data_IF_938301261968
#
_entry.id   IF_938301261968
#
_cell.length_a   1.000
_cell.length_b   1.000
_cell.length_c   1.000
_cell.angle_alpha   90.00
_cell.angle_beta   90.00
_cell.angle_gamma   90.00
#
_symmetry.space_group_name_H-M   'P 1'
#
loop_
_entity.id
_entity.type
_entity.pdbx_description
1 polymer ?
#
# COMPACT_ATOMS: atom_id res chain seq x y z
N UNK A 1 -60.44 27.56 -67.54
CA UNK A 1 -61.42 27.18 -66.56
C UNK A 1 -60.82 25.50 -66.45
N UNK A 2 -60.65 24.80 -67.75
CA UNK A 2 -60.07 23.33 -68.18
C UNK A 2 -58.99 23.29 -67.47
N UNK A 3 -58.09 24.06 -67.43
CA UNK A 3 -56.35 23.06 -67.14
C UNK A 3 -56.39 23.08 -65.64
N UNK A 4 -57.49 24.03 -64.64
CA UNK A 4 -57.41 23.75 -63.53
C UNK A 4 -57.44 22.65 -62.77
N UNK A 5 -58.80 21.62 -63.62
CA UNK A 5 -59.00 20.41 -63.11
C UNK A 5 -58.20 19.50 -63.29
N UNK A 6 -57.13 19.42 -64.00
CA UNK A 6 -56.31 18.61 -64.37
C UNK A 6 -55.28 18.65 -63.71
N UNK A 7 -54.72 19.72 -62.74
CA UNK A 7 -53.76 19.71 -61.61
C UNK A 7 -54.53 19.32 -60.31
N UNK A 8 -55.36 19.36 -60.00
CA UNK A 8 -56.09 18.72 -59.28
C UNK A 8 -55.95 17.18 -58.72
N UNK A 9 -56.19 16.53 -60.19
CA UNK A 9 -56.19 14.89 -60.21
C UNK A 9 -54.78 14.55 -59.83
N UNK A 10 -53.80 15.30 -60.26
CA UNK A 10 -52.50 14.73 -60.30
C UNK A 10 -52.05 14.77 -58.92
N UNK A 11 -52.38 15.51 -57.54
CA UNK A 11 -51.73 15.47 -55.77
C UNK A 11 -52.55 14.16 -55.40
N UNK A 12 -52.97 13.36 -56.10
CA UNK A 12 -54.22 12.43 -55.66
C UNK A 12 -53.19 11.16 -55.66
N UNK A 13 -52.20 11.55 -55.65
CA UNK A 13 -51.09 9.86 -55.87
C UNK A 13 -50.77 9.69 -54.68
N UNK A 14 -51.80 8.62 -53.68
CA UNK A 14 -51.64 8.01 -52.82
C UNK A 14 -50.58 7.27 -52.48
N UNK A 15 -49.51 7.74 -51.70
CA UNK A 15 -48.53 6.77 -51.17
C UNK A 15 -49.15 5.49 -51.15
N UNK A 16 -48.77 4.47 -51.55
CA UNK A 16 -49.05 3.02 -51.51
C UNK A 16 -47.89 2.71 -50.17
N UNK A 17 -48.07 2.32 -48.87
CA UNK A 17 -47.28 1.76 -48.12
C UNK A 17 -47.18 0.33 -48.41
N UNK A 18 -46.12 0.17 -48.65
CA UNK A 18 -45.70 -1.81 -48.78
C UNK A 18 -45.84 -2.38 -47.57
N UNK A 19 -46.67 -2.49 -46.78
CA UNK A 19 -46.36 -2.98 -45.63
C UNK A 19 -45.55 -4.46 -45.49
N UNK A 20 -44.45 -4.37 -44.82
CA UNK A 20 -43.44 -5.60 -44.72
C UNK A 20 -43.57 -6.54 -43.76
N UNK A 21 -44.46 -7.32 -44.60
CA UNK A 21 -44.67 -8.81 -44.05
C UNK A 21 -43.95 -10.03 -43.48
N UNK A 22 -43.91 -10.68 -42.89
CA UNK A 22 -42.87 -11.75 -42.67
C UNK A 22 -43.96 -12.94 -42.58
N UNK A 23 -43.29 -14.14 -43.71
CA UNK A 23 -44.18 -15.14 -43.58
C UNK A 23 -43.36 -15.89 -42.12
N UNK A 24 -44.21 -16.98 -41.68
CA UNK A 24 -43.90 -17.73 -40.27
C UNK A 24 -43.16 -19.12 -40.51
N UNK A 25 -42.19 -19.34 -39.80
CA UNK A 25 -41.41 -20.40 -39.58
C UNK A 25 -42.38 -21.94 -39.16
N UNK A 26 -43.73 -21.40 -39.16
CA UNK A 26 -44.66 -22.43 -38.39
C UNK A 26 -45.46 -23.41 -39.43
N UNK A 27 -44.12 -24.30 -39.93
CA UNK A 27 -45.25 -25.28 -40.90
C UNK A 27 -45.93 -26.05 -40.04
N UNK A 28 -47.13 -26.78 -41.12
CA UNK A 28 -47.11 -28.20 -40.52
C UNK A 28 -47.65 -28.96 -41.54
N UNK A 29 -46.32 -30.01 -41.34
CA UNK A 29 -46.53 -31.42 -42.24
C UNK A 29 -47.41 -32.27 -42.06
N UNK A 30 -47.88 -33.39 -42.76
CA UNK A 30 -48.97 -34.23 -43.17
C UNK A 30 -48.22 -35.52 -42.70
N UNK A 31 -48.63 -36.38 -41.27
CA UNK A 31 -48.52 -37.59 -41.25
C UNK A 31 -49.97 -38.33 -42.16
N UNK A 32 -49.23 -39.37 -42.81
CA UNK A 32 -50.08 -40.03 -43.57
C UNK A 32 -50.03 -41.76 -43.60
N UNK A 33 -51.02 -42.54 -43.62
CA UNK A 33 -51.01 -43.79 -43.65
C UNK A 33 -50.69 -44.46 -44.42
N UNK A 34 -50.34 -44.03 -45.70
CA UNK A 34 -48.75 -44.35 -47.01
C UNK A 34 -47.91 -43.43 -47.54
N UNK A 35 -47.13 -44.13 -48.48
CA UNK A 35 -46.23 -43.47 -49.31
C UNK A 35 -46.58 -42.72 -50.01
N UNK A 36 -47.70 -42.29 -50.04
CA UNK A 36 -48.43 -41.15 -51.56
C UNK A 36 -49.34 -40.00 -50.94
N UNK A 37 -49.77 -39.03 -51.87
CA UNK A 37 -50.66 -38.16 -51.21
C UNK A 37 -52.26 -38.31 -51.29
N UNK A 38 -52.42 -39.72 -51.74
CA UNK A 38 -53.72 -40.15 -52.02
C UNK A 38 -54.16 -40.90 -50.51
N UNK A 39 -53.20 -41.30 -49.71
CA UNK A 39 -53.62 -41.78 -48.56
C UNK A 39 -53.49 -41.31 -47.39
N UNK A 40 -54.92 -41.27 -46.73
CA UNK A 40 -55.27 -40.83 -45.49
C UNK A 40 -54.54 -39.92 -45.03
N UNK A 41 -54.71 -38.76 -44.53
CA UNK A 41 -53.61 -37.58 -43.61
C UNK A 41 -54.25 -38.51 -41.94
N UNK A 42 -53.09 -39.17 -41.25
CA UNK A 42 -53.19 -39.24 -39.61
C UNK A 42 -53.61 -37.91 -38.89
N UNK A 43 -52.40 -37.10 -39.16
CA UNK A 43 -52.67 -35.93 -38.33
C UNK A 43 -51.34 -34.67 -38.88
N UNK A 44 -51.88 -33.74 -38.52
CA UNK A 44 -50.97 -32.59 -38.82
C UNK A 44 -50.15 -32.72 -38.02
N UNK A 45 -48.17 -32.77 -38.19
CA UNK A 45 -47.49 -32.36 -37.52
C UNK A 45 -46.85 -30.84 -37.28
N UNK A 46 -46.54 -29.81 -36.14
CA UNK A 46 -46.20 -29.02 -36.39
C UNK A 46 -44.35 -28.96 -36.76
N UNK A 47 -43.86 -27.93 -37.19
CA UNK A 47 -42.10 -28.16 -37.03
C UNK A 47 -41.48 -27.97 -35.81
N UNK A 48 -40.83 -28.87 -35.92
CA UNK A 48 -40.00 -29.00 -34.85
C UNK A 48 -40.51 -30.37 -33.77
N UNK A 49 -41.36 -31.00 -34.61
CA UNK A 49 -42.09 -32.19 -33.98
C UNK A 49 -41.00 -33.40 -33.63
N UNK A 50 -40.25 -33.78 -33.03
CA UNK A 50 -39.71 -34.92 -32.93
C UNK A 50 -40.34 -36.45 -33.36
N UNK A 51 -39.57 -36.97 -34.29
CA UNK A 51 -39.98 -38.05 -34.71
C UNK A 51 -38.76 -39.26 -34.81
N UNK A 52 -38.85 -40.45 -34.64
CA UNK A 52 -38.39 -41.64 -34.82
C UNK A 52 -38.09 -42.21 -36.15
N UNK A 53 -36.96 -42.49 -36.98
CA UNK A 53 -37.52 -42.58 -38.65
C UNK A 53 -36.94 -43.86 -38.64
N UNK A 54 -38.07 -45.01 -38.78
CA UNK A 54 -38.21 -46.30 -38.93
C UNK A 54 -37.68 -47.11 -40.62
N UNK A 55 -37.50 -46.54 -41.17
CA UNK A 55 -37.33 -46.35 -42.68
C UNK A 55 -37.53 -45.01 -43.66
N UNK A 56 -36.83 -45.41 -44.64
CA UNK A 56 -36.78 -44.60 -45.70
C UNK A 56 -36.71 -45.14 -47.20
N UNK A 57 -37.95 -44.55 -47.83
CA UNK A 57 -38.18 -45.09 -49.22
C UNK A 57 -37.70 -43.71 -50.11
N UNK A 58 -36.87 -43.76 -51.00
CA UNK A 58 -36.09 -43.12 -51.91
C UNK A 58 -36.87 -42.97 -53.21
N UNK A 59 -37.68 -43.54 -53.75
CA UNK A 59 -38.14 -44.04 -54.77
C UNK A 59 -39.63 -43.53 -54.80
N UNK A 60 -40.22 -43.68 -53.58
CA UNK A 60 -41.70 -42.82 -53.05
C UNK A 60 -41.39 -41.46 -52.71
N UNK A 61 -39.77 -40.89 -51.96
CA UNK A 61 -39.51 -39.98 -51.09
C UNK A 61 -40.50 -39.86 -49.71
N UNK A 62 -40.97 -40.75 -49.76
CA UNK A 62 -41.29 -40.91 -48.11
C UNK A 62 -40.08 -41.49 -47.05
N UNK A 63 -40.69 -41.44 -45.60
CA UNK A 63 -39.85 -42.05 -44.86
C UNK A 63 -41.36 -42.60 -44.02
N UNK A 64 -41.14 -43.60 -43.51
CA UNK A 64 -42.00 -44.62 -42.30
C UNK A 64 -41.19 -43.96 -41.03
N UNK A 65 -41.95 -43.14 -39.68
CA UNK A 65 -41.69 -42.54 -38.73
C UNK A 65 -42.73 -43.09 -37.62
N UNK A 66 -42.13 -42.92 -36.82
CA UNK A 66 -43.31 -43.05 -35.38
C UNK A 66 -42.59 -41.84 -34.23
N UNK A 67 -44.10 -41.42 -33.75
CA UNK A 67 -44.09 -40.17 -32.61
C UNK A 67 -43.65 -41.01 -31.50
N UNK A 68 -43.75 -40.06 -30.54
CA UNK A 68 -43.43 -40.71 -29.03
C UNK A 68 -44.72 -41.15 -28.63
N UNK A 69 -45.57 -41.03 -28.86
CA UNK A 69 -47.21 -41.27 -28.54
C UNK A 69 -47.56 -42.91 -29.21
N UNK A 70 -46.76 -43.71 -29.99
CA UNK A 70 -46.50 -44.51 -30.38
C UNK A 70 -47.28 -44.66 -31.73
N UNK A 71 -47.87 -43.58 -32.36
CA UNK A 71 -48.28 -43.27 -34.05
C UNK A 71 -47.84 -43.46 -34.99
N UNK A 72 -47.73 -44.72 -36.04
CA UNK A 72 -46.85 -44.98 -37.07
C UNK A 72 -47.84 -44.02 -38.14
N UNK A 73 -46.66 -43.12 -39.10
CA UNK A 73 -47.01 -43.08 -40.20
C UNK A 73 -45.93 -42.69 -41.40
N UNK A 74 -46.34 -41.99 -42.45
CA UNK A 74 -45.50 -41.54 -43.70
C UNK A 74 -45.28 -40.01 -43.97
N UNK A 75 -43.94 -39.52 -43.69
CA UNK A 75 -43.80 -38.18 -44.07
C UNK A 75 -43.05 -38.08 -44.85
N UNK A 76 -43.02 -36.78 -46.05
CA UNK A 76 -41.57 -36.87 -47.10
C UNK A 76 -40.19 -37.06 -46.76
N UNK A 77 -39.39 -36.90 -46.93
CA UNK A 77 -38.20 -37.07 -46.73
C UNK A 77 -37.44 -35.38 -46.66
N UNK A 78 -37.64 -34.93 -47.67
CA UNK A 78 -37.28 -33.15 -47.44
C UNK A 78 -37.93 -32.48 -46.50
N UNK A 79 -38.98 -33.18 -45.48
CA UNK A 79 -39.66 -32.46 -44.25
C UNK A 79 -38.94 -32.82 -43.23
N UNK A 80 -37.83 -33.64 -43.59
CA UNK A 80 -37.41 -34.76 -42.09
C UNK A 80 -35.50 -33.50 -42.21
N UNK A 81 -35.47 -33.38 -41.32
CA UNK A 81 -33.91 -32.72 -41.17
C UNK A 81 -33.35 -33.90 -39.89
N UNK A 82 -32.07 -33.50 -39.90
CA UNK A 82 -30.82 -34.85 -39.22
C UNK A 82 -31.01 -34.12 -38.06
N UNK A 83 -31.01 -32.79 -38.06
CA UNK A 83 -30.73 -31.62 -37.17
C UNK A 83 -31.42 -31.02 -36.04
N UNK A 84 -31.40 -30.53 -35.18
CA UNK A 84 -32.08 -29.78 -34.45
C UNK A 84 -32.62 -28.46 -35.20
N UNK A 85 -34.24 -28.13 -35.05
CA UNK A 85 -34.60 -26.50 -35.46
C UNK A 85 -34.00 -25.91 -35.22
N UNK A 86 -33.98 -25.02 -36.44
CA UNK A 86 -33.19 -23.59 -36.56
C UNK A 86 -33.36 -22.55 -35.19
N UNK A 87 -34.32 -22.41 -34.93
CA UNK A 87 -35.05 -21.79 -33.35
C UNK A 87 -34.31 -22.46 -32.40
N UNK A 88 -34.33 -23.21 -32.16
CA UNK A 88 -33.47 -24.24 -30.70
C UNK A 88 -32.06 -23.58 -30.82
N UNK A 89 -31.24 -24.20 -32.22
CA UNK A 89 -30.28 -23.64 -32.02
C UNK A 89 -29.88 -22.05 -32.18
N UNK A 90 -30.91 -21.36 -32.55
CA UNK A 90 -30.44 -19.71 -32.38
C UNK A 90 -30.75 -19.52 -30.56
N UNK A 91 -31.51 -20.14 -29.85
CA UNK A 91 -32.03 -19.69 -28.69
C UNK A 91 -31.08 -20.31 -28.03
N UNK A 92 -30.03 -21.43 -28.09
CA UNK A 92 -28.68 -21.84 -27.90
C UNK A 92 -27.39 -20.90 -28.04
N UNK A 93 -27.36 -20.18 -29.14
CA UNK A 93 -26.51 -19.25 -29.96
C UNK A 93 -26.30 -17.97 -29.06
N UNK A 94 -28.13 -17.52 -28.77
CA UNK A 94 -27.76 -16.19 -28.13
C UNK A 94 -27.90 -16.40 -26.60
N UNK A 95 -28.04 -17.62 -25.64
CA UNK A 95 -27.57 -18.10 -24.38
C UNK A 95 -25.56 -18.23 -24.03
N UNK A 96 -25.30 -18.78 -25.51
CA UNK A 96 -23.82 -18.37 -25.53
C UNK A 96 -23.42 -16.98 -25.53
N UNK A 97 -24.25 -16.66 -26.49
CA UNK A 97 -23.26 -15.32 -26.37
C UNK A 97 -23.67 -14.19 -25.24
N UNK A 98 -24.72 -14.65 -24.58
CA UNK A 98 -24.57 -14.22 -23.25
C UNK A 98 -23.48 -14.54 -22.81
N UNK A 99 -23.52 -15.54 -22.43
CA UNK A 99 -22.32 -16.16 -21.45
C UNK A 99 -20.95 -15.63 -21.35
N UNK A 100 -20.49 -15.88 -22.84
CA UNK A 100 -19.65 -15.38 -23.96
C UNK A 100 -18.94 -13.67 -23.80
N UNK A 101 -20.15 -12.86 -23.57
CA UNK A 101 -20.53 -11.28 -23.49
C UNK A 101 -19.88 -10.86 -21.55
N UNK A 102 -20.01 -12.14 -21.01
CA UNK A 102 -19.85 -11.95 -19.53
C UNK A 102 -18.64 -12.05 -18.97
N UNK A 103 -18.15 -13.15 -19.68
CA UNK A 103 -16.90 -13.29 -19.26
C UNK A 103 -15.20 -12.62 -19.41
N UNK A 104 -15.58 -11.98 -20.69
CA UNK A 104 -14.48 -10.11 -20.47
C UNK A 104 -14.61 -9.50 -19.08
N UNK A 105 -16.17 -9.11 -19.28
CA UNK A 105 -15.94 -8.32 -18.24
C UNK A 105 -15.23 -8.95 -16.07
N UNK A 106 -15.67 -10.25 -15.96
CA UNK A 106 -15.30 -10.76 -14.70
C UNK A 106 -13.69 -11.19 -15.36
N UNK A 107 -13.12 -11.26 -16.37
CA UNK A 107 -11.82 -11.39 -16.34
C UNK A 107 -10.91 -9.95 -16.22
N UNK A 108 -11.48 -9.02 -16.75
CA UNK A 108 -11.05 -7.79 -17.31
C UNK A 108 -10.99 -7.23 -15.16
N UNK A 109 -11.71 -7.70 -14.71
CA UNK A 109 -11.99 -7.17 -13.40
C UNK A 109 -11.05 -8.42 -12.21
N UNK A 110 -11.02 -9.41 -12.67
CA UNK A 110 -10.30 -10.28 -12.01
C UNK A 110 -8.28 -9.61 -11.96
N UNK A 111 -8.63 -8.84 -13.56
CA UNK A 111 -7.62 -8.80 -13.90
C UNK A 111 -7.18 -7.33 -13.52
N UNK A 112 -7.65 -6.58 -12.78
CA UNK A 112 -7.68 -5.46 -12.36
C UNK A 112 -7.20 -5.61 -10.43
N UNK A 113 -7.86 -6.12 -10.30
CA UNK A 113 -7.58 -7.06 -8.93
C UNK A 113 -6.50 -7.93 -8.25
N UNK A 114 -6.11 -8.29 -9.40
CA UNK A 114 -4.63 -8.99 -9.36
C UNK A 114 -3.95 -7.67 -9.82
N UNK A 115 -3.72 -7.15 -10.61
CA UNK A 115 -2.84 -5.98 -10.50
C UNK A 115 -2.73 -4.96 -9.37
N UNK A 116 -3.65 -4.87 -8.75
CA UNK A 116 -4.05 -4.07 -7.59
C UNK A 116 -3.15 -5.04 -6.44
N UNK A 117 -3.59 -6.38 -6.13
CA UNK A 117 -2.94 -7.06 -4.74
C UNK A 117 -1.43 -6.69 -5.53
N UNK A 118 -0.96 -6.68 -6.91
CA UNK A 118 0.52 -7.01 -6.86
C UNK A 118 1.09 -5.70 -6.23
N UNK A 119 0.46 -4.78 -6.78
CA UNK A 119 0.85 -3.37 -6.17
C UNK A 119 0.89 -2.93 -4.88
N UNK A 120 0.29 -3.56 -4.17
CA UNK A 120 -0.05 -3.56 -2.26
C UNK A 120 1.10 -4.91 -1.98
N UNK A 121 1.44 -5.77 -2.92
CA UNK A 121 2.21 -7.04 -1.93
C UNK A 121 3.67 -6.42 -2.26
N UNK A 122 4.16 -5.65 -3.78
CA UNK A 122 4.79 -4.90 -3.60
C UNK A 122 5.60 -3.75 -2.73
N UNK A 123 4.96 -3.26 -2.81
CA UNK A 123 4.97 -1.78 -1.26
C UNK A 123 5.17 -2.83 0.34
N UNK A 124 4.06 -3.51 0.05
CA UNK A 124 5.08 -4.26 1.61
C UNK A 124 6.20 -4.87 1.85
N UNK A 125 6.89 -5.72 0.36
CA UNK A 125 7.75 -6.56 0.18
C UNK A 125 9.00 -5.41 0.36
N UNK A 126 8.89 -4.11 -0.40
CA UNK A 126 10.22 -3.14 -0.16
C UNK A 126 10.18 -2.51 1.06
N UNK A 127 9.20 -2.29 2.33
CA UNK A 127 8.87 -1.71 2.92
C UNK A 127 9.39 -2.57 3.96
N UNK A 128 9.24 -4.29 4.28
CA UNK A 128 9.63 -5.15 4.96
C UNK A 128 11.38 -5.71 4.64
N UNK A 129 11.74 -5.23 3.48
CA UNK A 129 13.47 -5.50 3.12
C UNK A 129 13.72 -3.67 3.86
N UNK A 130 13.45 -3.06 3.63
CA UNK A 130 14.28 -1.83 4.25
C UNK A 130 14.02 -1.50 5.76
N UNK A 131 12.48 -2.28 6.80
CA UNK A 131 12.95 -2.41 7.59
C UNK A 131 13.86 -3.80 8.50
N UNK A 132 13.80 -4.82 6.90
CA UNK A 132 14.85 -5.96 7.83
C UNK A 132 16.60 -4.73 7.83
N UNK A 133 16.81 -4.19 6.54
CA UNK A 133 17.80 -3.74 6.35
C UNK A 133 18.46 -2.91 7.67
N UNK A 134 17.34 -2.28 8.13
CA UNK A 134 17.16 -0.90 9.21
C UNK A 134 17.78 -1.63 10.77
N UNK A 135 17.01 -2.95 10.75
CA UNK A 135 17.09 -4.13 11.98
C UNK A 135 18.40 -4.89 12.44
N UNK A 136 19.08 -4.98 10.68
CA UNK A 136 20.07 -5.59 10.79
C UNK A 136 21.68 -4.32 10.86
N UNK A 137 21.24 -3.19 10.23
CA UNK A 137 21.94 -2.03 11.35
C UNK A 137 22.00 -1.48 12.55
N UNK A 138 20.77 -1.23 12.96
CA UNK A 138 20.71 -1.81 14.66
C UNK A 138 20.90 -2.80 15.85
N UNK A 139 20.95 -3.67 15.13
CA UNK A 139 21.89 -4.71 15.43
C UNK A 139 23.38 -4.74 15.35
N UNK A 140 24.08 -4.39 14.50
CA UNK A 140 25.34 -3.87 14.17
C UNK A 140 25.80 -2.88 15.01
N UNK A 141 25.05 -2.31 15.18
CA UNK A 141 25.34 -1.11 16.32
C UNK A 141 25.64 -1.38 17.83
N UNK A 142 24.46 -1.82 17.82
CA UNK A 142 24.20 -2.65 19.24
C UNK A 142 25.30 -3.54 19.91
N UNK A 143 25.40 -4.50 18.72
CA UNK A 143 26.65 -5.71 18.80
C UNK A 143 28.56 -4.58 19.31
N UNK A 144 28.39 -3.36 18.38
CA UNK A 144 29.66 -2.99 18.68
C UNK A 144 29.65 -1.64 19.91
N UNK A 145 28.38 -1.19 19.83
CA UNK A 145 28.60 -0.45 21.68
C UNK A 145 28.27 -1.71 23.19
N UNK A 146 27.92 -2.77 22.70
CA UNK A 146 27.56 -4.09 23.41
C UNK A 146 29.07 -4.83 23.79
N UNK A 147 29.96 -4.49 22.65
CA UNK A 147 31.10 -5.16 22.66
C UNK A 147 32.29 -4.12 23.72
N UNK A 148 32.14 -2.95 23.92
CA UNK A 148 32.66 -1.81 24.62
C UNK A 148 32.68 -2.02 26.37
N UNK A 149 32.09 -2.53 26.81
CA UNK A 149 32.10 -3.14 28.56
C UNK A 149 33.37 -2.54 29.15
N UNK A 150 34.69 -3.26 28.77
CA UNK A 150 35.89 -3.45 28.82
C UNK A 150 36.93 -2.29 28.80
N UNK A 151 35.90 -1.34 27.97
CA UNK A 151 36.54 -0.04 27.87
C UNK A 151 36.39 0.75 28.71
N UNK A 152 35.12 1.08 28.48
CA UNK A 152 34.06 1.67 29.66
C UNK A 152 34.04 1.53 31.02
N UNK A 153 34.79 0.52 31.08
CA UNK A 153 35.37 -0.31 32.89
C UNK A 153 36.45 0.46 33.08
N UNK A 154 37.44 0.07 32.20
CA UNK A 154 38.16 0.71 32.70
C UNK A 154 38.35 2.07 32.59
N UNK A 155 38.32 2.98 31.65
CA UNK A 155 37.84 4.55 31.72
C UNK A 155 37.47 4.70 32.91
N UNK A 156 36.48 4.34 33.18
CA UNK A 156 35.83 4.50 34.99
C UNK A 156 36.75 4.34 35.83
N UNK A 157 37.53 3.24 35.91
CA UNK A 157 38.66 3.14 36.97
C UNK A 157 39.71 4.02 36.89
N UNK A 158 39.94 4.42 35.54
CA UNK A 158 40.75 5.24 35.38
C UNK A 158 40.77 6.89 35.95
N UNK A 159 39.15 6.80 36.07
CA UNK A 159 38.54 8.51 36.07
C UNK A 159 38.69 7.95 37.86
N UNK A 160 38.50 7.11 38.41
CA UNK A 160 38.30 7.31 40.10
C UNK A 160 39.75 7.56 40.42
N UNK A 161 40.80 6.87 39.93
CA UNK A 161 42.33 6.52 39.80
C UNK A 161 42.46 8.51 40.15
N UNK A 162 42.26 8.94 38.76
CA UNK A 162 42.91 10.54 38.59
C UNK A 162 41.52 11.36 39.81
N UNK A 163 40.74 11.34 40.07
CA UNK A 163 39.81 11.73 40.73
C UNK A 163 40.76 11.84 42.40
N UNK A 164 41.05 10.77 42.88
CA UNK A 164 41.59 10.62 43.89
C UNK A 164 42.98 10.99 43.96
N UNK A 165 43.60 10.94 43.08
CA UNK A 165 45.31 12.01 42.91
C UNK A 165 45.16 13.32 43.25
N UNK A 166 44.10 13.64 42.11
CA UNK A 166 43.63 15.21 42.45
C UNK A 166 43.21 15.76 43.75
N UNK A 167 42.49 14.65 44.61
CA UNK A 167 42.29 15.30 45.73
C UNK A 167 43.11 15.05 46.81
N UNK A 168 44.63 14.28 47.22
CA UNK A 168 45.18 13.68 47.86
C UNK A 168 46.27 14.82 47.37
N UNK A 169 46.10 15.48 45.93
CA UNK A 169 47.27 16.60 46.00
C UNK A 169 46.75 18.12 46.32
N UNK A 170 45.13 18.26 46.20
CA UNK A 170 44.46 19.06 46.53
C UNK A 170 44.80 19.73 48.02
N UNK A 171 44.30 17.79 48.50
CA UNK A 171 44.90 18.01 50.20
C UNK A 171 46.40 18.45 50.82
N UNK A 172 47.39 17.86 50.06
CA UNK A 172 48.49 18.20 50.21
C UNK A 172 49.09 19.98 49.82
N UNK A 173 48.56 19.94 48.99
CA UNK A 173 48.59 21.64 48.93
C UNK A 173 47.93 22.48 49.70
N UNK A 174 46.87 22.13 50.57
CA UNK A 174 46.14 23.09 51.37
C UNK A 174 47.23 22.76 52.09
N UNK A 175 47.45 21.69 53.15
CA UNK A 175 48.04 21.70 54.14
C UNK A 175 49.69 22.16 53.80
N UNK A 176 50.46 22.09 52.40
CA UNK A 176 51.73 23.34 52.52
C UNK A 176 51.06 24.96 52.77
N UNK A 177 50.29 25.21 52.18
CA UNK A 177 49.48 26.29 52.16
C UNK A 177 49.58 26.93 53.46
N UNK A 178 48.80 26.32 54.53
CA UNK A 178 48.49 26.05 55.63
C UNK A 178 49.64 26.50 56.82
N UNK A 179 50.56 25.60 56.15
CA UNK A 179 51.71 25.53 56.99
C UNK A 179 52.92 26.67 57.12
N UNK A 180 53.02 27.33 55.49
CA UNK A 180 53.53 28.68 55.01
C UNK A 180 52.91 29.88 55.97
N UNK A 181 51.35 29.65 55.92
CA UNK A 181 50.71 30.43 56.84
C UNK A 181 51.19 31.04 57.90
N UNK A 182 51.28 29.43 58.31
CA UNK A 182 51.76 29.08 60.13
C UNK A 182 52.90 29.82 60.44
N UNK A 183 53.89 29.20 59.00
CA UNK A 183 55.20 30.21 59.36
C UNK A 183 55.49 31.26 59.54
N UNK A 184 54.40 31.81 58.59
CA UNK A 184 54.36 33.27 58.16
C UNK A 184 53.85 33.82 59.26
N UNK A 185 52.89 33.31 59.68
CA UNK A 185 51.83 34.38 61.14
C UNK A 185 53.06 34.63 62.18
N UNK A 186 53.82 33.35 62.68
CA UNK A 186 54.93 32.81 63.50
C UNK A 186 55.69 34.03 63.66
N UNK A 187 56.34 34.06 62.59
CA UNK A 187 57.65 35.30 62.10
C UNK A 187 57.17 36.74 62.24
N UNK A 188 55.73 36.98 61.68
CA UNK A 188 55.06 38.48 61.93
C UNK A 188 55.06 38.37 63.28
N UNK A 189 54.90 37.51 64.18
CA UNK A 189 54.22 37.23 65.98
C UNK A 189 56.19 38.25 66.53
N UNK A 190 57.21 36.89 65.95
CA UNK A 190 58.38 37.17 66.43
C UNK A 190 58.98 38.57 66.00
N UNK A 191 58.49 39.02 65.21
CA UNK A 191 58.97 40.53 64.89
C UNK A 191 58.73 41.54 65.65
N UNK A 192 57.36 41.46 65.69
CA UNK A 192 55.73 42.18 66.55
C UNK A 192 56.22 42.26 67.63
N UNK A 193 56.91 41.23 68.40
CA UNK A 193 57.42 41.04 69.84
C UNK A 193 58.70 41.48 69.80
N UNK A 194 59.57 41.87 69.26
CA UNK A 194 61.08 42.28 68.55
C UNK A 194 60.41 43.88 69.17
N UNK A 195 59.70 44.83 68.32
CA UNK A 195 59.11 46.13 68.01
C UNK A 195 58.45 46.21 69.33
N UNK A 196 57.91 45.66 69.99
CA UNK A 196 57.46 45.86 71.23
C UNK A 196 58.39 46.22 72.27
N UNK A 197 59.25 45.33 72.54
CA UNK A 197 60.56 45.01 72.94
C UNK A 197 61.33 46.33 72.90
N UNK A 198 61.66 46.76 71.49
CA UNK A 198 62.43 48.01 70.89
C UNK A 198 61.93 49.12 71.74
N UNK A 199 60.25 49.03 71.33
CA UNK A 199 59.66 50.44 72.09
C UNK A 199 59.48 50.55 73.24
N UNK A 200 59.39 49.63 74.13
CA UNK A 200 59.94 49.57 75.65
C UNK A 200 61.18 50.39 75.82
N UNK A 201 61.71 49.93 75.69
CA UNK A 201 63.15 50.11 75.64
C UNK A 201 63.15 51.49 75.48
N UNK A 202 63.40 52.04 74.21
CA UNK A 202 63.55 53.39 73.41
C UNK A 202 62.37 54.25 74.73
N UNK A 203 61.47 53.85 74.93
CA UNK A 203 60.54 54.39 75.99
C UNK A 203 60.95 54.98 77.13
N UNK A 204 61.42 54.42 77.96
CA UNK A 204 61.96 54.20 79.07
C UNK A 204 63.03 55.42 79.23
N UNK A 205 63.98 54.96 77.92
CA UNK A 205 65.40 55.63 77.79
C UNK A 205 65.15 57.04 77.41
N UNK A 206 64.53 57.25 76.29
CA UNK A 206 64.54 58.85 75.98
C UNK A 206 63.76 60.00 76.62
N UNK A 207 63.00 59.34 78.01
CA UNK A 207 63.23 60.57 79.11
C UNK A 207 64.18 61.35 79.50
N UNK A 208 65.33 60.25 79.57
CA UNK A 208 66.89 60.52 80.66
C UNK A 208 67.36 61.61 79.45
N UNK A 209 67.17 61.36 78.02
CA UNK A 209 68.37 62.26 77.31
C UNK A 209 67.80 63.72 77.26
N UNK A 210 68.94 64.17 78.29
CA UNK A 210 68.07 65.40 77.92
C UNK A 210 68.97 66.28 77.10
N UNK A 211 68.23 66.82 75.35
CA UNK A 211 69.04 67.23 74.43
C UNK A 211 69.26 69.00 75.09
N UNK A 212 70.36 69.23 75.58
CA UNK A 212 71.34 70.40 75.66
C UNK A 212 71.02 71.22 74.81
N UNK A 213 70.13 71.82 74.36
CA UNK A 213 70.37 73.46 72.98
C UNK A 213 71.03 74.39 73.68
N UNK A 214 72.28 74.62 72.95
CA UNK A 214 72.98 75.94 73.12
C UNK A 214 72.61 76.85 72.09
N UNK A 215 72.22 78.21 72.32
CA UNK A 215 72.30 79.18 71.72
C UNK A 215 73.32 79.56 71.40
N UNK A 216 73.45 80.33 70.42
CA UNK A 216 74.71 81.42 70.08
C UNK A 216 74.31 82.55 70.58
N UNK A 217 75.66 83.20 71.88
CA UNK A 217 75.94 84.48 72.02
C UNK A 217 76.98 84.95 71.41
N UNK A 218 77.66 86.34 71.00
CA UNK A 218 77.78 86.91 69.93
C UNK A 218 78.28 87.90 70.77
N UNK A 219 79.96 88.80 70.29
CA UNK A 219 80.55 89.35 70.53
C UNK A 219 81.48 89.50 72.00
N UNK A 220 82.33 90.81 72.23
CA UNK A 220 83.47 91.23 71.57
C UNK A 220 84.30 91.97 71.84
N UNK A 221 85.79 92.31 71.77
CA UNK A 221 87.01 92.87 71.76
C UNK A 221 88.11 92.05 72.06
#
# INVERSE_FOLDING_TARGET
>A
MKNILLFVFLLGSTAAFAETGYITDQLKITLRSGENTTFKVIRMLPSGTAVEILSRNKQSNYANVRLADGTTGYVLNRMILNERPARERLAEAEQKLVILRQEPGKLSSQLADLQETHGVLQRKFTEMENENNRLKQELSKLNQVARDPLRVAGERDDAIVRSQQLSDELDMLRLKNQRLTDKTEQNWFMIGAGVVIAGIILGLLLPHMRVKKNRSEWGDF
#
